data_IF_104283495151
#
_entry.id   IF_104283495151
#
_cell.length_a   1.000
_cell.length_b   1.000
_cell.length_c   1.000
_cell.angle_alpha   90.00
_cell.angle_beta   90.00
_cell.angle_gamma   90.00
#
_symmetry.space_group_name_H-M   'P 1'
#
loop_
_entity.id
_entity.type
_entity.pdbx_description
1 polymer ?
#
# COMPACT_ATOMS: atom_id res chain seq x y z
N UNK A 1 15.68 -12.20 3.96
CA UNK A 1 16.62 -11.99 2.96
C UNK A 1 15.56 -12.60 1.82
N UNK A 2 15.38 -11.54 0.45
CA UNK A 2 15.22 -12.23 -0.55
C UNK A 2 16.75 -12.93 -1.25
N UNK A 3 16.19 -14.66 -1.14
CA UNK A 3 17.01 -15.33 -1.63
C UNK A 3 16.90 -16.17 -2.69
N UNK A 4 16.21 -15.21 -3.49
CA UNK A 4 15.59 -16.08 -5.11
C UNK A 4 15.26 -14.40 -5.66
N UNK A 5 15.18 -14.53 -6.94
CA UNK A 5 14.80 -13.44 -8.30
C UNK A 5 13.89 -12.85 -8.17
N UNK A 6 13.38 -12.63 -7.95
CA UNK A 6 11.60 -11.26 -7.67
C UNK A 6 11.22 -10.14 -8.26
N UNK A 7 10.73 -9.81 -8.52
CA UNK A 7 9.83 -8.28 -8.55
C UNK A 7 8.95 -8.05 -8.10
N UNK A 8 7.94 -6.77 -7.96
CA UNK A 8 6.96 -6.50 -7.24
C UNK A 8 6.57 -4.90 -7.73
N UNK A 9 5.67 -4.49 -7.36
CA UNK A 9 5.54 -3.02 -7.25
C UNK A 9 4.68 -2.28 -5.94
N UNK A 10 5.61 -0.74 -6.18
CA UNK A 10 5.27 0.34 -5.12
C UNK A 10 4.07 0.61 -5.52
N UNK A 11 2.83 0.79 -4.73
CA UNK A 11 1.88 1.44 -4.58
C UNK A 11 1.18 2.01 -3.44
N UNK A 12 1.18 3.05 -2.75
CA UNK A 12 0.62 3.25 -1.76
C UNK A 12 -1.22 2.82 -1.90
N UNK A 13 -1.59 2.25 -0.29
CA UNK A 13 -3.08 2.16 -0.54
C UNK A 13 -3.92 3.27 -1.11
N UNK A 14 -3.56 4.55 -0.26
CA UNK A 14 -4.25 5.72 -0.42
C UNK A 14 -4.43 6.18 -2.00
N UNK A 15 -3.57 5.29 -3.27
CA UNK A 15 -3.67 5.40 -4.82
C UNK A 15 -4.05 4.59 -5.50
N UNK A 16 -5.30 3.61 -4.50
CA UNK A 16 -6.34 2.47 -4.75
C UNK A 16 -7.26 3.63 -5.55
N UNK A 17 -7.78 3.05 -6.66
CA UNK A 17 -9.27 3.85 -6.62
C UNK A 17 -10.01 3.04 -5.92
N UNK A 18 -10.71 4.03 -5.18
CA UNK A 18 -12.36 3.88 -4.61
C UNK A 18 -13.03 4.58 -4.31
N UNK A 19 -14.22 4.61 -4.03
CA UNK A 19 -15.45 5.66 -3.89
C UNK A 19 -15.48 6.45 -3.02
N UNK A 20 -14.56 6.24 -2.03
CA UNK A 20 -14.41 7.03 -0.80
C UNK A 20 -13.25 8.45 -1.11
N UNK A 21 -12.57 8.48 -2.36
CA UNK A 21 -11.84 9.39 -2.95
C UNK A 21 -10.70 9.10 -2.54
N UNK A 22 -10.20 8.33 -1.24
CA UNK A 22 -8.75 8.04 -1.13
C UNK A 22 -8.69 5.95 -1.08
N UNK A 23 -8.08 5.69 -1.49
CA UNK A 23 -7.80 4.04 -1.27
C UNK A 23 -8.22 3.58 0.01
N UNK A 24 -8.53 2.69 0.24
CA UNK A 24 -8.54 1.53 1.33
C UNK A 24 -8.07 0.53 1.74
N UNK A 25 -8.48 -0.62 2.49
CA UNK A 25 -8.67 -1.39 2.55
C UNK A 25 -9.53 -2.56 2.42
N UNK A 26 -10.21 -2.52 1.05
CA UNK A 26 -11.41 -3.14 0.67
C UNK A 26 -11.09 -4.19 -0.58
N UNK A 27 -12.35 -4.54 -1.15
CA UNK A 27 -12.31 -5.36 -2.26
C UNK A 27 -10.67 -4.90 -3.43
N UNK A 28 -10.92 -3.52 -3.73
CA UNK A 28 -9.79 -3.04 -4.46
C UNK A 28 -9.05 -3.14 -4.05
N UNK A 29 -8.44 -3.50 -2.81
CA UNK A 29 -7.13 -4.46 -2.51
C UNK A 29 -6.50 -5.60 -3.10
N UNK A 30 -7.71 -6.23 -2.28
CA UNK A 30 -7.72 -7.36 -2.83
C UNK A 30 -7.68 -7.74 -4.58
N UNK A 31 -8.86 -6.82 -5.39
CA UNK A 31 -7.96 -6.93 -6.72
C UNK A 31 -7.19 -6.79 -7.21
N UNK A 32 -6.72 -5.73 -6.76
CA UNK A 32 -4.92 -5.41 -7.16
C UNK A 32 -3.72 -6.44 -6.75
N UNK A 33 -3.97 -7.13 -5.62
CA UNK A 33 -3.11 -8.03 -5.45
C UNK A 33 -3.38 -9.45 -6.50
N UNK A 34 -4.37 -9.94 -6.74
CA UNK A 34 -5.06 -10.51 -7.68
C UNK A 34 -4.61 -10.37 -8.85
N UNK A 35 -4.71 -9.03 -9.40
CA UNK A 35 -4.31 -8.63 -10.43
C UNK A 35 -2.43 -8.52 -10.62
N UNK A 36 -1.71 -8.34 -9.53
CA UNK A 36 -0.03 -8.06 -9.97
C UNK A 36 0.53 -9.44 -9.64
N UNK A 37 -0.77 -10.65 -8.34
CA UNK A 37 -0.01 -11.67 -9.00
C UNK A 37 -0.10 -12.46 -10.45
N UNK A 38 -1.19 -12.54 -11.22
CA UNK A 38 -1.66 -12.75 -12.07
C UNK A 38 -0.48 -11.97 -13.32
N UNK A 39 0.44 -10.85 -13.08
CA UNK A 39 1.44 -10.32 -13.64
C UNK A 39 2.68 -11.11 -13.46
N UNK A 40 2.55 -12.44 -12.20
CA UNK A 40 3.78 -12.56 -11.69
C UNK A 40 4.61 -11.64 -10.93
N UNK A 41 4.09 -10.60 -10.20
CA UNK A 41 4.89 -10.19 -8.92
C UNK A 41 4.80 -10.31 -8.15
N UNK A 42 5.84 -10.86 -6.98
CA UNK A 42 5.90 -11.09 -6.03
C UNK A 42 5.47 -10.35 -4.43
N UNK A 43 6.09 -8.90 -4.79
CA UNK A 43 5.71 -8.24 -3.67
C UNK A 43 5.28 -7.21 -4.06
N UNK A 44 4.10 -6.67 -3.17
CA UNK A 44 3.95 -5.36 -3.24
C UNK A 44 4.51 -4.12 -1.77
N UNK A 45 5.35 -2.93 -2.49
CA UNK A 45 5.55 -2.74 -1.33
C UNK A 45 4.85 -1.16 -0.94
N UNK A 46 4.64 -0.81 -0.12
CA UNK A 46 4.04 0.59 0.13
C UNK A 46 4.48 1.29 1.47
N UNK A 47 4.08 2.57 1.85
CA UNK A 47 4.81 3.48 2.36
C UNK A 47 4.80 2.92 3.84
N UNK A 48 4.65 4.01 4.79
CA UNK A 48 4.18 3.81 6.01
C UNK A 48 2.75 4.08 6.22
N UNK A 49 2.20 3.03 6.85
CA UNK A 49 0.90 3.14 7.52
C UNK A 49 0.00 4.23 8.68
N UNK A 50 1.38 4.47 9.13
CA UNK A 50 0.63 5.38 10.47
C UNK A 50 0.02 6.57 10.06
N UNK A 51 -0.89 7.02 10.57
CA UNK A 51 -1.40 8.31 10.14
C UNK A 51 -0.59 9.45 9.97
N UNK A 52 -1.15 9.99 8.80
CA UNK A 52 -0.13 11.02 8.43
C UNK A 52 -0.03 12.15 9.04
N UNK A 53 0.55 13.56 8.21
CA UNK A 53 0.49 14.62 9.16
C UNK A 53 -0.69 15.23 8.51
N UNK A 54 -0.73 16.76 9.16
CA UNK A 54 -1.32 17.61 8.38
C UNK A 54 -1.17 17.75 6.85
N UNK A 55 0.12 17.19 5.97
CA UNK A 55 0.16 17.50 4.81
C UNK A 55 0.17 15.77 3.84
N UNK A 56 -0.33 15.39 4.73
CA UNK A 56 -0.25 14.02 3.91
C UNK A 56 0.78 12.75 4.13
N UNK A 57 1.67 13.53 4.61
CA UNK A 57 3.13 13.01 4.89
C UNK A 57 3.00 11.69 5.76
N UNK A 58 2.95 10.20 5.10
CA UNK A 58 2.99 8.87 5.65
C UNK A 58 4.65 8.79 6.62
N UNK A 59 6.00 9.92 6.44
CA UNK A 59 6.61 9.31 7.24
C UNK A 59 6.85 10.61 8.24
N UNK A 60 5.52 11.57 8.48
CA UNK A 60 5.80 12.21 9.60
C UNK A 60 4.43 11.55 10.14
N UNK A 61 4.33 11.22 11.54
CA UNK A 61 3.29 10.52 12.36
C UNK A 61 3.50 10.87 13.87
N UNK A 62 2.44 11.16 14.33
CA UNK A 62 2.90 11.31 16.24
C UNK A 62 2.64 9.66 16.44
N UNK A 63 2.15 8.77 15.69
CA UNK A 63 1.72 7.74 16.51
C UNK A 63 2.62 6.72 15.99
N UNK A 64 3.98 6.13 16.26
CA UNK A 64 4.63 5.04 15.60
C UNK A 64 3.91 4.03 15.78
N UNK A 65 2.80 3.17 16.23
CA UNK A 65 2.48 1.97 16.08
C UNK A 65 0.86 2.04 15.73
N UNK A 66 0.23 3.24 15.62
CA UNK A 66 -0.86 3.44 15.24
C UNK A 66 -1.09 2.82 13.79
N UNK A 67 -2.44 2.62 13.01
CA UNK A 67 -2.93 2.66 11.56
C UNK A 67 -3.50 3.73 11.12
N UNK A 68 -3.52 4.06 10.37
CA UNK A 68 -4.40 5.28 9.43
C UNK A 68 -5.94 4.50 8.32
#
# INVERSE_FOLDING_TARGET
MLNTRASGVLMHLSSLPSRYAIGVMGDEAKRFIDKIAAMGFSYWQVLPLNPPDFYGSPYTSNAAFAIS
#
